data_IF_066893959987
#
_entry.id   IF_066893959987
#
_cell.length_a   1.000
_cell.length_b   1.000
_cell.length_c   1.000
_cell.angle_alpha   90.00
_cell.angle_beta   90.00
_cell.angle_gamma   90.00
#
_symmetry.space_group_name_H-M   'P 1'
#
loop_
_entity.id
_entity.type
_entity.pdbx_description
1 polymer ?
#
# COMPACT_ATOMS: atom_id res chain seq x y z
N UNK A 1 -1.14 12.00 12.41
CA UNK A 1 -1.32 10.58 12.18
C UNK A 1 -0.02 10.11 12.00
N UNK A 2 0.84 10.55 11.14
CA UNK A 2 2.15 9.84 11.14
C UNK A 2 2.74 9.81 12.07
N UNK A 3 2.98 11.33 12.91
CA UNK A 3 3.83 11.07 14.52
C UNK A 3 2.72 10.01 15.93
N UNK A 4 1.32 9.88 15.02
CA UNK A 4 0.88 8.95 16.35
C UNK A 4 0.71 7.79 15.91
N UNK A 5 1.00 6.81 14.30
CA UNK A 5 0.93 5.79 13.78
C UNK A 5 2.77 5.48 14.38
N UNK A 6 3.92 6.47 14.33
CA UNK A 6 5.06 6.39 15.13
C UNK A 6 4.79 5.97 16.81
N UNK A 7 4.01 6.39 17.41
CA UNK A 7 4.04 6.19 18.96
C UNK A 7 3.30 5.03 19.11
N UNK A 8 1.93 4.57 18.26
CA UNK A 8 1.25 3.56 18.76
C UNK A 8 0.71 3.00 16.88
N UNK A 9 1.67 1.70 16.85
CA UNK A 9 1.41 1.57 14.89
C UNK A 9 0.21 0.57 14.97
N UNK A 10 -0.41 -0.05 16.04
CA UNK A 10 -1.09 -1.27 16.09
C UNK A 10 -2.85 -0.35 15.94
N UNK A 11 -2.52 0.97 16.96
CA UNK A 11 -4.09 1.78 17.09
C UNK A 11 -4.21 2.45 15.97
N UNK A 12 -3.00 3.61 15.37
CA UNK A 12 -3.15 4.39 14.30
C UNK A 12 -2.63 3.71 12.75
N UNK A 13 -2.58 2.97 12.83
CA UNK A 13 -2.03 2.02 11.60
C UNK A 13 -3.30 2.68 10.43
N UNK A 14 -2.81 2.69 9.34
CA UNK A 14 -3.74 3.10 7.72
C UNK A 14 -4.81 2.03 8.07
N UNK A 15 -6.03 2.67 7.73
CA UNK A 15 -7.17 2.17 7.15
C UNK A 15 -7.67 1.84 5.68
N UNK A 16 -8.25 0.72 5.09
CA UNK A 16 -8.76 0.48 3.86
C UNK A 16 -9.70 1.56 3.73
N UNK A 17 -10.64 2.30 4.42
CA UNK A 17 -11.61 3.73 4.34
C UNK A 17 -10.58 4.69 4.59
N UNK A 18 -10.82 5.88 3.24
CA UNK A 18 -10.15 7.15 3.73
C UNK A 18 -8.37 7.17 4.03
N UNK A 19 -7.64 6.31 3.56
CA UNK A 19 -6.22 5.92 3.90
C UNK A 19 -5.52 7.42 2.88
N UNK A 20 -4.70 8.42 3.30
CA UNK A 20 -3.85 8.87 2.26
C UNK A 20 -2.34 8.35 2.03
N UNK A 21 -1.62 8.38 1.44
CA UNK A 21 -0.53 7.94 0.98
C UNK A 21 0.36 9.67 1.95
N UNK A 22 1.29 8.66 2.75
CA UNK A 22 2.28 9.78 2.88
C UNK A 22 3.09 10.49 2.03
N UNK A 23 3.36 11.63 1.78
CA UNK A 23 4.02 12.35 0.82
C UNK A 23 4.74 13.30 1.40
N UNK A 24 5.28 13.18 2.42
CA UNK A 24 5.74 14.37 3.09
C UNK A 24 7.15 14.65 3.67
N UNK A 25 7.82 14.68 2.94
CA UNK A 25 9.60 15.98 3.14
C UNK A 25 10.37 14.15 2.52
N UNK A 26 9.86 14.12 1.56
CA UNK A 26 10.39 12.76 0.60
C UNK A 26 11.22 13.54 -0.88
N UNK A 27 12.11 13.11 -1.36
CA UNK A 27 12.62 13.54 -2.27
C UNK A 27 12.70 12.76 -3.40
N UNK A 28 12.35 11.19 -3.26
CA UNK A 28 12.46 10.46 -4.58
C UNK A 28 11.76 9.19 -4.06
N UNK A 29 11.19 9.00 -4.77
CA UNK A 29 9.95 7.66 -4.79
C UNK A 29 10.19 6.52 -4.08
N UNK A 30 11.74 6.02 -4.09
CA UNK A 30 12.06 4.81 -3.02
C UNK A 30 11.57 5.02 -1.71
N UNK A 31 12.32 6.47 -1.50
CA UNK A 31 12.08 7.06 0.14
C UNK A 31 10.98 7.23 0.52
N UNK A 32 10.01 7.53 -0.42
CA UNK A 32 8.74 7.38 -0.09
C UNK A 32 7.94 6.30 0.08
N UNK A 33 8.29 5.80 -0.64
CA UNK A 33 8.04 4.30 -0.87
C UNK A 33 8.45 3.14 0.66
N UNK A 34 9.37 3.54 1.28
CA UNK A 34 10.16 2.93 2.06
C UNK A 34 9.74 3.55 3.60
N UNK A 35 8.61 4.71 3.53
CA UNK A 35 7.91 5.02 4.65
C UNK A 35 7.43 4.09 5.63
N UNK A 36 7.34 4.18 6.90
CA UNK A 36 6.33 3.21 7.47
C UNK A 36 5.25 2.97 7.22
N UNK A 37 4.54 4.14 7.03
CA UNK A 37 3.56 4.33 6.66
C UNK A 37 3.10 3.85 5.53
N UNK A 38 3.11 3.88 4.26
CA UNK A 38 3.56 3.67 2.92
C UNK A 38 4.02 2.05 2.76
N UNK A 39 4.53 1.50 3.79
CA UNK A 39 4.87 0.45 4.09
C UNK A 39 3.39 -0.53 4.54
N UNK A 40 2.80 -0.32 5.80
CA UNK A 40 2.20 -0.23 6.40
C UNK A 40 0.60 -0.34 5.47
N UNK A 41 0.45 0.62 4.78
CA UNK A 41 -0.50 0.75 3.40
C UNK A 41 -0.58 -0.10 2.26
N UNK A 42 0.95 -0.57 1.96
CA UNK A 42 0.66 -1.67 1.02
C UNK A 42 0.78 -3.05 1.85
N UNK A 43 1.21 -3.45 2.85
CA UNK A 43 0.75 -4.98 4.10
C UNK A 43 -0.91 -4.81 3.73
N UNK A 44 -1.85 -4.06 4.62
CA UNK A 44 -2.94 -3.78 4.29
C UNK A 44 -3.74 -3.87 3.21
N UNK A 45 -3.05 -3.74 2.24
CA UNK A 45 -4.04 -3.67 0.85
C UNK A 45 -3.70 -4.85 0.29
N UNK A 46 -2.59 -5.46 0.31
CA UNK A 46 -1.90 -6.71 -0.18
C UNK A 46 -2.94 -7.62 0.08
N UNK A 47 -3.33 -7.67 2.17
CA UNK A 47 -4.02 -8.20 2.99
C UNK A 47 -5.44 -8.54 2.45
N UNK A 48 -6.17 -7.34 1.86
CA UNK A 48 -6.95 -7.12 1.24
C UNK A 48 -7.62 -7.57 0.16
N UNK A 49 -6.53 -7.42 -0.92
CA UNK A 49 -6.26 -8.06 -2.14
C UNK A 49 -6.85 -9.59 -2.02
N UNK A 50 -5.76 -10.40 -1.10
CA UNK A 50 -5.92 -11.81 -0.79
C UNK A 50 -7.31 -12.15 0.18
N UNK A 51 -7.49 -11.12 0.78
CA UNK A 51 -9.16 -11.64 1.06
C UNK A 51 -10.55 -11.94 0.10
N UNK A 52 -10.53 -10.78 -1.26
CA UNK A 52 -11.54 -10.53 -2.02
C UNK A 52 -11.13 -11.76 -2.68
N UNK A 53 -10.33 -12.30 -3.22
CA UNK A 53 -9.83 -13.56 -4.31
C UNK A 53 -10.07 -14.18 -3.51
N UNK A 54 -9.63 -15.20 -1.86
CA UNK A 54 -10.10 -15.90 -1.14
C UNK A 54 -11.77 -16.27 -0.85
N UNK A 55 -12.66 -14.95 -0.66
CA UNK A 55 -14.13 -14.71 -0.42
C UNK A 55 -14.73 -14.78 -2.18
N UNK A 56 -14.28 -14.98 -2.88
CA UNK A 56 -14.80 -14.75 -4.56
C UNK A 56 -15.19 -16.32 -4.73
N UNK A 57 -16.40 -16.38 -5.13
CA UNK A 57 -17.12 -17.63 -5.73
C UNK A 57 -16.23 -18.16 -6.84
N UNK A 58 -15.83 -17.56 -8.00
CA UNK A 58 -15.48 -17.79 -9.42
C UNK A 58 -13.84 -17.73 -8.95
N UNK A 59 -12.83 -18.77 -8.25
CA UNK A 59 -11.53 -19.08 -8.15
C UNK A 59 -10.72 -19.02 -9.65
N UNK A 60 -11.65 -19.66 -10.80
CA UNK A 60 -10.93 -19.36 -12.10
C UNK A 60 -10.41 -18.19 -12.47
N UNK A 61 -11.04 -17.13 -12.79
CA UNK A 61 -11.41 -15.61 -12.29
C UNK A 61 -9.82 -15.17 -12.45
N UNK A 62 -8.64 -15.53 -11.23
CA UNK A 62 -7.96 -15.24 -10.86
C UNK A 62 -6.41 -15.97 -11.30
N UNK A 63 -6.72 -16.88 -11.55
CA UNK A 63 -5.99 -17.60 -12.56
C UNK A 63 -5.61 -18.74 -11.02
N UNK A 64 -5.25 -19.89 -11.50
CA UNK A 64 -4.55 -21.41 -10.84
C UNK A 64 -3.79 -20.90 -9.50
N UNK A 65 -2.69 -20.02 -10.11
CA UNK A 65 -1.72 -20.14 -9.76
C UNK A 65 -1.58 -19.01 -8.78
N UNK A 66 -0.68 -19.27 -7.13
CA UNK A 66 -0.71 -18.13 -5.53
C UNK A 66 -0.47 -16.75 -6.73
N UNK A 67 -1.23 -15.72 -5.98
CA UNK A 67 -0.81 -14.30 -6.54
C UNK A 67 0.17 -13.63 -5.23
N UNK A 68 1.24 -13.00 -5.79
CA UNK A 68 2.25 -12.47 -4.77
C UNK A 68 1.53 -10.96 -4.90
N UNK A 69 0.43 -10.70 -3.76
CA UNK A 69 -0.14 -9.60 -4.00
C UNK A 69 0.57 -8.40 -2.91
N UNK A 70 1.62 -8.80 -2.69
CA UNK A 70 2.48 -8.01 -1.97
C UNK A 70 3.36 -7.34 -3.34
N UNK A 71 4.03 -7.94 -3.97
CA UNK A 71 4.86 -7.23 -5.39
C UNK A 71 3.93 -6.61 -6.29
N UNK A 72 2.51 -6.96 -6.25
CA UNK A 72 1.62 -6.22 -6.97
C UNK A 72 1.48 -4.70 -6.38
N UNK A 73 0.72 -4.43 -5.33
CA UNK A 73 0.80 -3.75 -4.94
C UNK A 73 2.14 -3.15 -4.58
N UNK A 74 3.16 -3.51 -4.46
CA UNK A 74 4.62 -2.72 -4.40
C UNK A 74 4.98 -1.88 -6.02
N UNK A 75 4.14 -2.84 -6.69
CA UNK A 75 4.93 -2.18 -8.42
C UNK A 75 3.93 -1.24 -8.57
N UNK A 76 2.38 -1.41 -8.02
CA UNK A 76 1.19 -0.03 -8.28
C UNK A 76 1.58 1.02 -7.23
N UNK A 77 1.73 0.70 -6.39
CA UNK A 77 2.20 2.26 -5.13
C UNK A 77 3.23 3.01 -5.46
N UNK A 78 4.20 2.01 -6.21
CA UNK A 78 5.46 2.50 -7.13
C UNK A 78 5.37 3.65 -8.15
N UNK A 79 4.65 3.14 -8.86
CA UNK A 79 3.82 3.76 -10.11
C UNK A 79 3.26 4.97 -9.75
N UNK A 80 2.33 5.03 -8.36
CA UNK A 80 1.83 6.25 -8.06
C UNK A 80 2.52 7.47 -7.71
N UNK A 81 3.70 7.00 -6.50
CA UNK A 81 4.70 7.77 -5.81
C UNK A 81 5.27 7.94 -7.07
N UNK A 82 6.16 7.96 -8.17
CA UNK A 82 6.48 8.25 -9.19
C UNK A 82 5.65 9.63 -9.54
N UNK A 83 4.22 8.98 -10.40
CA UNK A 83 3.73 10.12 -10.82
C UNK A 83 3.76 11.32 -9.80
N UNK A 84 3.25 11.22 -8.45
CA UNK A 84 3.66 12.17 -7.67
C UNK A 84 4.98 12.96 -7.04
N UNK A 85 5.87 12.20 -7.53
CA UNK A 85 7.30 12.97 -7.44
C UNK A 85 7.53 13.50 -8.63
N UNK A 86 7.40 13.12 -9.90
CA UNK A 86 7.47 13.87 -10.95
C UNK A 86 6.63 15.06 -11.15
N UNK A 87 5.43 15.04 -10.61
CA UNK A 87 4.39 16.26 -10.27
C UNK A 87 4.71 17.56 -9.66
N UNK A 88 6.04 17.18 -8.84
CA UNK A 88 6.18 18.22 -7.75
C UNK A 88 7.07 19.06 -8.81
N UNK A 89 6.50 20.31 -8.28
CA UNK A 89 7.41 22.14 -9.00
C UNK A 89 8.61 22.18 -8.51
#
# INVERSE_FOLDING_TARGET
>A
RLQQFRAEPARYQPMLVNTTIDKTNFHCTTSMLESPWNQALQFILAAHCAEIVDVCPDKLRFGLEPIDWQSVLKDKLYRMLLAITKAQP
#
